data_IF_295055929943
#
_entry.id   IF_295055929943
#
_cell.length_a   1.000
_cell.length_b   1.000
_cell.length_c   1.000
_cell.angle_alpha   90.00
_cell.angle_beta   90.00
_cell.angle_gamma   90.00
#
_symmetry.space_group_name_H-M   'P 1'
#
loop_
_entity.id
_entity.type
_entity.pdbx_description
1 polymer ?
#
# COMPACT_ATOMS: atom_id res chain seq x y z
N UNK A 1 35.92 -23.67 41.86
CA UNK A 1 35.87 -24.14 41.08
C UNK A 1 34.63 -25.56 41.21
N UNK A 2 33.51 -24.90 41.08
CA UNK A 2 31.95 -25.43 40.88
C UNK A 2 31.63 -25.32 39.70
N UNK A 3 30.38 -26.96 39.86
CA UNK A 3 30.10 -27.53 38.62
C UNK A 3 29.14 -26.75 38.02
N UNK A 4 28.89 -27.28 36.46
CA UNK A 4 28.23 -26.65 35.89
C UNK A 4 27.26 -27.19 35.95
N UNK A 5 25.43 -27.17 35.51
CA UNK A 5 24.51 -27.93 35.58
C UNK A 5 24.24 -27.43 34.10
N UNK A 6 23.68 -28.16 32.99
CA UNK A 6 23.47 -28.44 31.85
C UNK A 6 21.68 -28.62 32.00
N UNK A 7 20.79 -27.40 31.83
CA UNK A 7 19.17 -27.77 31.39
C UNK A 7 19.08 -27.83 30.26
N UNK A 8 18.45 -29.05 29.60
CA UNK A 8 18.19 -29.03 28.12
C UNK A 8 16.62 -28.88 27.85
N UNK A 9 16.61 -28.17 26.90
CA UNK A 9 15.39 -27.53 26.33
C UNK A 9 14.62 -28.54 25.46
N UNK A 10 13.32 -29.10 25.72
CA UNK A 10 12.36 -29.97 24.62
C UNK A 10 11.13 -29.34 23.71
N UNK A 11 12.20 -28.85 22.97
CA UNK A 11 11.15 -28.33 21.96
C UNK A 11 10.26 -29.04 21.01
N UNK A 12 8.83 -28.96 21.28
CA UNK A 12 7.63 -29.70 20.46
C UNK A 12 7.13 -28.58 19.32
N UNK A 13 7.84 -29.28 18.10
CA UNK A 13 7.38 -28.98 16.78
C UNK A 13 5.65 -29.18 16.20
N UNK A 14 4.87 -28.01 16.76
CA UNK A 14 3.79 -28.76 15.56
C UNK A 14 3.69 -27.78 14.80
N UNK A 15 3.31 -28.70 13.53
CA UNK A 15 2.75 -28.38 12.03
C UNK A 15 1.39 -28.01 11.86
N UNK A 16 1.34 -26.54 11.35
CA UNK A 16 0.19 -25.96 10.78
C UNK A 16 0.34 -26.13 9.56
N UNK A 17 -1.16 -26.49 9.11
CA UNK A 17 -1.62 -26.90 8.02
C UNK A 17 -2.22 -26.16 7.44
N UNK A 18 -2.20 -25.15 6.29
CA UNK A 18 -3.10 -23.93 5.73
C UNK A 18 -3.82 -24.61 4.68
N UNK A 19 -5.08 -24.98 4.57
CA UNK A 19 -5.66 -25.56 3.32
C UNK A 19 -5.97 -24.27 2.56
N UNK A 20 -5.85 -24.58 1.20
CA UNK A 20 -6.15 -23.00 0.56
C UNK A 20 -7.26 -23.90 -0.25
N UNK A 21 -8.60 -23.72 -0.28
CA UNK A 21 -9.52 -24.01 -0.38
C UNK A 21 -10.03 -23.50 -1.95
N UNK A 22 -9.53 -24.34 -2.86
CA UNK A 22 -9.49 -24.09 -4.67
C UNK A 22 -11.17 -23.70 -5.05
N UNK A 23 -12.02 -23.18 -5.41
CA UNK A 23 -13.53 -22.77 -5.50
C UNK A 23 -14.03 -22.98 -7.48
N UNK A 24 -13.83 -24.57 -7.87
CA UNK A 24 -14.05 -24.23 -9.34
C UNK A 24 -15.37 -24.41 -9.55
N UNK A 25 -15.93 -22.92 -9.75
CA UNK A 25 -17.44 -23.83 -10.35
C UNK A 25 -17.31 -23.88 -11.81
N UNK A 26 -17.74 -24.90 -12.24
CA UNK A 26 -18.09 -25.70 -13.69
C UNK A 26 -19.44 -26.06 -13.88
N UNK A 27 -19.99 -25.01 -15.03
CA UNK A 27 -20.72 -25.37 -16.02
C UNK A 27 -22.24 -25.61 -15.72
N UNK A 28 -23.16 -25.35 -15.98
CA UNK A 28 -24.06 -25.87 -16.23
C UNK A 28 -25.18 -25.17 -17.48
N UNK A 29 -25.29 -25.21 -18.69
CA UNK A 29 -25.86 -24.82 -19.73
C UNK A 29 -27.12 -25.72 -20.06
N UNK A 30 -28.17 -25.18 -20.08
CA UNK A 30 -29.40 -25.86 -20.70
C UNK A 30 -30.09 -24.91 -21.83
N UNK A 31 -29.91 -25.68 -23.00
CA UNK A 31 -31.13 -25.28 -24.20
C UNK A 31 -32.46 -26.12 -24.01
N UNK A 32 -33.47 -25.31 -24.36
CA UNK A 32 -34.55 -26.15 -24.49
C UNK A 32 -35.40 -25.23 -25.42
N UNK A 33 -35.78 -25.56 -26.61
CA UNK A 33 -36.02 -25.40 -27.98
C UNK A 33 -37.99 -25.06 -27.50
N UNK A 34 -38.39 -24.03 -28.28
CA UNK A 34 -39.72 -24.89 -28.10
C UNK A 34 -40.82 -23.52 -29.18
N UNK A 35 -40.87 -23.66 -30.81
CA UNK A 35 -41.86 -23.27 -31.51
C UNK A 35 -43.35 -23.84 -30.84
N UNK A 36 -44.30 -23.55 -31.57
CA UNK A 36 -44.66 -22.51 -32.62
C UNK A 36 -46.31 -21.76 -32.41
N UNK A 37 -46.93 -21.64 -33.83
CA UNK A 37 -46.92 -20.34 -34.25
C UNK A 37 -48.29 -19.68 -34.25
N UNK A 38 -48.73 -18.49 -35.14
CA UNK A 38 -49.54 -17.98 -35.98
C UNK A 38 -50.26 -16.93 -35.11
N UNK A 39 -50.68 -15.53 -34.96
CA UNK A 39 -50.89 -14.97 -36.25
C UNK A 39 -51.22 -13.17 -36.19
N UNK A 40 -51.64 -12.43 -36.93
CA UNK A 40 -51.81 -12.55 -38.24
C UNK A 40 -51.34 -11.19 -39.72
N UNK A 41 -50.43 -10.73 -40.37
CA UNK A 41 -50.40 -8.92 -40.92
C UNK A 41 -49.63 -8.25 -40.75
N UNK A 42 -49.01 -7.56 -41.50
CA UNK A 42 -49.47 -7.36 -43.07
C UNK A 42 -47.84 -6.22 -43.57
N UNK A 43 -47.32 -6.81 -44.14
CA UNK A 43 -46.73 -5.61 -45.36
C UNK A 43 -45.95 -4.44 -45.15
N UNK A 44 -44.84 -4.30 -45.41
CA UNK A 44 -44.05 -4.08 -46.57
C UNK A 44 -42.91 -4.59 -47.03
N UNK A 45 -41.95 -5.10 -48.56
CA UNK A 45 -41.24 -5.52 -48.87
C UNK A 45 -40.11 -4.66 -48.72
N UNK A 46 -38.60 -5.49 -48.11
CA UNK A 46 -37.40 -5.20 -48.50
C UNK A 46 -36.76 -4.01 -49.67
N UNK A 47 -35.63 -3.05 -48.85
CA UNK A 47 -34.83 -3.21 -49.97
C UNK A 47 -33.62 -3.90 -49.19
N UNK A 48 -32.41 -4.23 -49.89
CA UNK A 48 -31.22 -4.67 -49.12
C UNK A 48 -29.69 -3.43 -49.37
N UNK A 49 -29.23 -3.48 -47.70
CA UNK A 49 -27.88 -2.88 -47.88
C UNK A 49 -26.88 -3.50 -47.23
N UNK A 50 -25.41 -3.64 -47.55
CA UNK A 50 -24.86 -4.64 -46.65
C UNK A 50 -23.73 -3.36 -46.75
N UNK A 51 -23.93 -2.91 -45.22
CA UNK A 51 -22.64 -1.90 -44.53
C UNK A 51 -22.09 -2.45 -43.09
N UNK A 52 -21.08 -2.28 -43.32
CA UNK A 52 -19.50 -3.02 -42.56
C UNK A 52 -20.09 -2.93 -40.72
N UNK A 53 -19.33 -4.30 -40.10
CA UNK A 53 -18.88 -4.45 -38.95
C UNK A 53 -19.09 -3.11 -38.45
N UNK A 54 -20.04 -3.28 -37.27
CA UNK A 54 -20.22 -3.14 -35.93
C UNK A 54 -21.06 -4.12 -34.93
N UNK A 55 -19.68 -5.63 -34.90
CA UNK A 55 -19.50 -6.02 -33.63
C UNK A 55 -19.87 -5.12 -32.51
N UNK A 56 -20.53 -4.48 -31.79
CA UNK A 56 -20.19 -4.13 -30.90
C UNK A 56 -19.74 -5.08 -29.36
N UNK A 57 -18.22 -5.11 -29.71
CA UNK A 57 -17.42 -5.95 -28.60
C UNK A 57 -18.21 -5.71 -27.07
N UNK A 58 -18.56 -6.48 -26.30
CA UNK A 58 -19.36 -6.22 -25.18
C UNK A 58 -18.36 -6.85 -24.28
N UNK A 59 -16.83 -5.49 -24.42
CA UNK A 59 -15.59 -4.93 -23.75
C UNK A 59 -15.74 -4.83 -22.73
N UNK A 60 -16.49 -5.36 -21.80
CA UNK A 60 -16.50 -5.22 -20.33
C UNK A 60 -15.34 -6.10 -19.82
N UNK A 61 -14.06 -6.14 -20.62
CA UNK A 61 -13.06 -5.96 -20.15
C UNK A 61 -13.36 -5.93 -18.44
N UNK A 62 -12.67 -6.95 -17.31
CA UNK A 62 -13.14 -6.76 -16.44
C UNK A 62 -12.06 -5.21 -15.53
N UNK A 63 -13.37 -3.77 -15.23
CA UNK A 63 -12.63 -3.02 -14.48
C UNK A 63 -11.98 -3.00 -13.11
N UNK A 64 -10.55 -3.65 -13.82
CA UNK A 64 -9.93 -3.28 -12.43
C UNK A 64 -9.64 -1.71 -11.95
N UNK A 65 -10.06 -1.97 -10.52
CA UNK A 65 -10.77 -1.11 -9.90
C UNK A 65 -9.73 0.09 -10.18
N UNK A 66 -10.95 1.32 -10.49
CA UNK A 66 -10.10 2.15 -10.83
C UNK A 66 -10.05 3.16 -9.74
N UNK A 67 -8.57 2.75 -9.00
CA UNK A 67 -7.50 3.14 -8.10
C UNK A 67 -8.06 5.02 -8.40
N UNK A 68 -8.19 5.88 -7.17
CA UNK A 68 -8.67 7.31 -7.76
C UNK A 68 -7.38 8.34 -7.46
N UNK A 69 -7.18 9.45 -7.92
CA UNK A 69 -5.80 9.78 -7.97
C UNK A 69 -5.36 10.35 -6.56
N UNK A 70 -6.11 10.37 -5.55
CA UNK A 70 -5.34 10.27 -4.15
C UNK A 70 -5.38 9.15 -3.81
N UNK A 71 -6.02 8.13 -4.25
CA UNK A 71 -5.41 6.69 -3.95
C UNK A 71 -4.09 6.09 -4.32
N UNK A 72 -4.05 6.64 -5.89
CA UNK A 72 -3.00 6.24 -6.74
C UNK A 72 -1.64 7.33 -5.86
N UNK A 73 -2.14 8.84 -5.67
CA UNK A 73 -0.59 9.68 -5.06
C UNK A 73 -0.53 8.92 -3.41
N UNK A 74 -1.30 8.37 -2.58
CA UNK A 74 -0.43 7.81 -1.36
C UNK A 74 -0.11 6.26 -1.46
N UNK A 75 -0.22 5.26 -2.59
CA UNK A 75 -0.21 3.84 -2.95
C UNK A 75 1.61 3.63 -2.81
N UNK A 76 2.18 4.76 -3.48
CA UNK A 76 3.63 4.31 -3.73
C UNK A 76 4.45 5.89 -3.11
N UNK A 77 5.73 5.28 -3.14
CA UNK A 77 6.93 6.60 -2.99
C UNK A 77 7.00 7.30 -4.60
N UNK A 78 7.43 8.65 -4.81
CA UNK A 78 7.44 8.86 -5.86
C UNK A 78 8.97 9.93 -5.94
N UNK A 79 9.62 9.22 -6.99
CA UNK A 79 11.20 10.09 -7.67
C UNK A 79 10.64 11.02 -8.53
N UNK A 80 12.01 12.70 -8.65
CA UNK A 80 11.72 12.97 -9.69
C UNK A 80 11.97 12.69 -10.86
N UNK A 81 11.31 12.73 -11.84
CA UNK A 81 11.18 12.66 -13.35
C UNK A 81 12.32 13.05 -14.10
N UNK A 82 13.47 14.09 -13.46
CA UNK A 82 14.55 14.56 -14.42
C UNK A 82 15.63 14.26 -13.48
N UNK A 83 15.34 13.93 -11.73
CA UNK A 83 16.99 14.12 -10.95
C UNK A 83 16.10 12.61 -9.80
N UNK A 84 16.71 11.89 -9.43
CA UNK A 84 16.63 10.66 -8.72
C UNK A 84 16.82 10.64 -7.50
N UNK A 85 17.31 11.58 -7.05
CA UNK A 85 17.77 12.38 -5.53
C UNK A 85 16.00 12.93 -5.09
N UNK A 86 15.58 13.51 -5.73
CA UNK A 86 14.07 14.13 -5.59
C UNK A 86 13.80 12.83 -5.37
N UNK A 87 12.73 12.65 -4.12
CA UNK A 87 11.54 11.98 -3.31
C UNK A 87 10.27 12.28 -2.47
N UNK A 88 9.69 11.73 -3.11
CA UNK A 88 8.20 12.41 -2.35
C UNK A 88 7.34 11.30 -1.95
N UNK A 89 6.65 11.27 -0.65
CA UNK A 89 5.57 10.43 0.07
C UNK A 89 4.37 10.70 0.34
N UNK A 90 3.21 10.59 -0.15
CA UNK A 90 2.27 11.27 -0.01
C UNK A 90 1.35 9.89 1.32
N UNK A 91 0.67 10.20 2.52
CA UNK A 91 0.06 9.25 3.17
C UNK A 91 -0.81 9.90 4.52
N UNK A 92 -1.98 9.40 4.63
CA UNK A 92 -2.99 9.76 5.89
C UNK A 92 -2.96 11.48 6.15
N UNK A 93 -3.30 12.28 4.49
CA UNK A 93 -2.70 14.06 4.78
C UNK A 93 -1.65 14.23 5.10
N UNK A 94 -0.15 13.58 5.36
CA UNK A 94 1.05 14.10 5.27
C UNK A 94 1.57 13.82 3.92
N UNK A 95 2.17 15.25 3.42
CA UNK A 95 2.95 15.52 2.23
C UNK A 95 4.10 15.22 2.28
N UNK A 96 5.00 14.97 2.29
CA UNK A 96 6.67 14.91 2.02
C UNK A 96 7.37 15.01 0.78
N UNK A 97 8.54 15.94 1.08
CA UNK A 97 9.44 16.32 -0.28
C UNK A 97 10.36 16.49 0.59
N UNK A 98 11.38 15.85 -0.10
CA UNK A 98 12.94 15.59 -0.32
C UNK A 98 13.88 15.91 -1.08
N UNK A 99 14.85 16.69 -1.56
CA UNK A 99 15.73 16.94 -2.42
C UNK A 99 17.39 15.96 -2.07
N UNK A 100 17.49 14.84 -0.73
CA UNK A 100 18.40 14.59 -0.12
C UNK A 100 19.13 15.32 0.21
N UNK A 101 19.32 16.62 0.82
CA UNK A 101 19.78 17.26 1.85
C UNK A 101 18.80 17.94 2.76
N UNK A 102 17.73 18.52 2.22
CA UNK A 102 16.82 19.07 3.08
C UNK A 102 15.26 18.57 2.71
N UNK A 103 14.32 18.57 3.87
CA UNK A 103 12.96 17.57 3.97
C UNK A 103 11.87 19.08 4.03
N UNK A 104 11.14 18.56 3.06
CA UNK A 104 9.74 19.27 3.25
C UNK A 104 8.41 18.57 3.57
N UNK A 105 8.34 19.30 4.92
CA UNK A 105 6.89 18.54 4.94
C UNK A 105 5.66 19.47 4.82
N UNK A 106 4.33 18.98 4.44
CA UNK A 106 3.19 19.85 4.51
C UNK A 106 2.15 18.73 5.20
N UNK A 107 0.92 19.29 5.42
CA UNK A 107 -0.47 18.56 5.56
C UNK A 107 -0.96 18.94 4.49
N UNK A 108 -1.99 17.74 3.98
CA UNK A 108 -3.29 17.88 2.92
C UNK A 108 -4.26 17.37 3.27
N UNK A 109 -5.82 18.12 2.99
CA UNK A 109 -6.54 17.82 2.98
C UNK A 109 -7.11 17.50 1.21
N UNK A 110 -7.86 16.04 1.03
CA UNK A 110 -8.28 15.69 -0.32
C UNK A 110 -9.71 16.65 -0.46
N UNK A 111 -9.81 17.66 -1.67
CA UNK A 111 -10.95 18.65 -1.63
C UNK A 111 -11.89 18.40 -3.24
N UNK A 112 -11.37 17.34 -4.19
CA UNK A 112 -11.80 16.73 -5.13
C UNK A 112 -11.12 15.73 -5.44
N UNK A 113 -11.85 14.58 -6.11
CA UNK A 113 -10.56 13.25 -6.29
C UNK A 113 -11.13 12.99 -7.47
N UNK A 114 -10.90 11.97 -8.45
CA UNK A 114 -11.24 11.53 -9.61
C UNK A 114 -10.00 10.61 -10.58
N UNK A 115 -10.25 10.20 -11.88
CA UNK A 115 -9.76 9.57 -12.26
C UNK A 115 -8.85 10.45 -13.19
N UNK A 116 -7.42 10.12 -12.03
CA UNK A 116 -5.92 10.60 -12.76
C UNK A 116 -6.05 12.28 -12.74
N UNK A 117 -6.72 12.95 -11.66
CA UNK A 117 -6.91 14.05 -11.42
C UNK A 117 -7.73 14.74 -9.84
N UNK A 118 -7.10 14.95 -8.96
CA UNK A 118 -7.27 15.59 -7.65
C UNK A 118 -7.12 16.94 -6.98
N UNK A 119 -7.42 17.50 -6.51
CA UNK A 119 -7.38 18.58 -5.99
C UNK A 119 -6.88 18.94 -4.26
N UNK A 120 -5.83 19.11 -4.01
CA UNK A 120 -5.64 19.23 -2.24
C UNK A 120 -5.78 20.39 -2.09
N UNK A 121 -6.23 20.46 -0.62
CA UNK A 121 -5.57 21.70 0.53
C UNK A 121 -4.52 21.45 0.87
N UNK A 122 -3.47 21.99 0.51
CA UNK A 122 -2.00 21.78 1.28
C UNK A 122 -1.59 23.13 2.14
N UNK A 123 -1.19 22.82 3.37
CA UNK A 123 -1.45 23.37 4.44
C UNK A 123 0.61 23.37 4.66
N UNK A 124 1.62 24.40 4.23
CA UNK A 124 2.88 24.14 4.52
C UNK A 124 3.03 24.38 6.14
N UNK A 125 4.35 24.01 6.04
CA UNK A 125 5.09 24.42 7.71
C UNK A 125 5.43 25.30 8.08
N UNK A 126 5.11 26.52 7.19
CA UNK A 126 5.39 27.88 7.60
C UNK A 126 3.55 28.66 7.39
N UNK A 127 2.91 27.56 7.78
CA UNK A 127 1.03 27.66 7.61
C UNK A 127 0.26 28.40 6.26
N UNK A 128 1.77 28.58 5.39
CA UNK A 128 1.42 28.60 4.28
C UNK A 128 0.44 28.19 3.71
N UNK A 129 -1.47 28.61 3.66
CA UNK A 129 -2.29 27.45 2.66
C UNK A 129 -2.18 27.59 0.84
N UNK A 130 -2.09 26.71 0.33
CA UNK A 130 -2.54 26.63 -1.38
C UNK A 130 -3.42 25.35 -1.48
N UNK A 131 -4.19 25.32 -2.78
CA UNK A 131 -4.57 24.83 -3.83
C UNK A 131 -3.59 24.12 -4.61
N UNK A 132 -3.39 23.36 -4.34
CA UNK A 132 -2.58 21.95 -5.49
C UNK A 132 -3.19 21.13 -6.53
N UNK A 133 -3.39 21.34 -7.79
CA UNK A 133 -3.82 20.50 -8.44
C UNK A 133 -2.79 19.31 -8.81
N UNK A 134 -3.05 17.73 -8.24
CA UNK A 134 -2.29 16.85 -8.40
C UNK A 134 -2.95 16.12 -9.88
N UNK A 135 -1.95 15.91 -11.07
CA UNK A 135 -2.82 15.08 -11.78
C UNK A 135 -1.56 13.70 -12.18
N UNK A 136 -2.44 12.59 -12.18
CA UNK A 136 -2.09 11.56 -12.80
C UNK A 136 -1.97 11.05 -13.85
N UNK A 137 -1.43 10.60 -14.89
CA UNK A 137 -1.71 9.77 -16.02
C UNK A 137 -1.15 8.81 -16.06
N UNK A 138 -1.02 7.47 -16.36
CA UNK A 138 -0.41 6.44 -17.08
C UNK A 138 -1.02 5.35 -15.40
N UNK A 139 -0.22 4.37 -15.43
CA UNK A 139 -1.08 3.61 -14.30
C UNK A 139 0.91 2.46 -13.51
N UNK A 140 0.84 1.60 -12.56
CA UNK A 140 2.10 1.30 -12.44
C UNK A 140 3.60 1.92 -12.53
N UNK A 141 4.00 1.45 -12.72
CA UNK A 141 5.84 2.21 -13.46
C UNK A 141 5.34 3.14 -14.55
N UNK A 142 4.50 2.87 -15.12
CA UNK A 142 4.40 3.85 -16.03
C UNK A 142 3.21 4.90 -16.04
N UNK A 143 3.29 5.03 -14.40
CA UNK A 143 2.33 6.56 -14.07
C UNK A 143 3.43 8.19 -14.59
N UNK A 144 2.83 8.95 -14.00
CA UNK A 144 3.75 10.11 -14.42
C UNK A 144 2.78 11.28 -13.43
N UNK A 145 2.97 12.21 -12.90
CA UNK A 145 2.69 12.42 -11.71
C UNK A 145 3.06 14.33 -11.79
N UNK A 146 2.28 15.04 -12.46
CA UNK A 146 2.29 16.27 -12.02
C UNK A 146 1.40 17.14 -11.43
N UNK A 147 1.87 18.11 -10.40
CA UNK A 147 1.39 19.30 -9.98
C UNK A 147 2.71 20.52 -9.37
N UNK A 148 1.84 21.81 -10.02
CA UNK A 148 2.77 23.08 -9.64
C UNK A 148 2.67 23.30 -8.61
N UNK A 149 2.34 23.39 -7.23
CA UNK A 149 2.40 23.60 -5.95
C UNK A 149 3.19 22.86 -5.24
N UNK A 150 3.67 21.45 -5.64
CA UNK A 150 4.68 20.85 -4.54
C UNK A 150 6.22 21.59 -4.68
N UNK A 151 6.83 21.88 -3.96
CA UNK A 151 8.43 22.70 -3.55
C UNK A 151 9.34 21.70 -4.18
N UNK A 152 9.94 20.61 -4.49
CA UNK A 152 11.33 19.90 -4.81
C UNK A 152 11.08 20.03 -6.46
N UNK A 153 10.02 19.54 -6.86
CA UNK A 153 9.63 18.97 -8.35
C UNK A 153 8.11 19.07 -8.97
N UNK A 154 8.37 19.55 -9.96
CA UNK A 154 6.71 20.04 -10.52
C UNK A 154 6.62 18.49 -11.38
N UNK A 155 7.09 17.36 -11.53
CA UNK A 155 7.00 16.06 -12.53
C UNK A 155 7.66 15.21 -11.68
N UNK A 156 7.17 13.87 -11.35
CA UNK A 156 7.05 13.03 -10.85
C UNK A 156 6.61 11.77 -11.46
N UNK A 157 7.69 10.45 -11.47
CA UNK A 157 7.52 9.02 -12.07
C UNK A 157 7.50 7.94 -10.41
N UNK A 158 7.24 7.05 -10.77
CA UNK A 158 6.76 5.97 -9.40
C UNK A 158 8.62 5.98 -9.30
N UNK A 159 8.87 6.02 -7.55
CA UNK A 159 10.31 5.23 -7.36
C UNK A 159 10.19 3.58 -7.82
N UNK A 160 11.31 3.28 -8.33
CA UNK A 160 11.69 1.81 -8.40
C UNK A 160 11.29 1.25 -6.57
N UNK A 161 10.63 0.40 -6.71
CA UNK A 161 9.69 -0.52 -5.85
C UNK A 161 11.07 -0.95 -4.51
N UNK A 162 10.95 -0.56 -3.23
CA UNK A 162 11.97 -0.94 -2.71
C UNK A 162 12.33 -2.18 -2.28
N UNK A 163 13.80 -2.48 -1.58
CA UNK A 163 13.92 -3.93 -1.39
C UNK A 163 12.70 -4.81 -0.22
N UNK A 164 13.12 -5.97 0.20
CA UNK A 164 12.69 -6.26 1.42
C UNK A 164 12.87 -5.74 2.31
N UNK A 165 11.93 -4.87 3.37
CA UNK A 165 12.12 -4.71 4.87
C UNK A 165 12.73 -4.92 6.09
N UNK A 166 13.86 -5.03 5.90
CA UNK A 166 14.78 -5.12 7.08
C UNK A 166 14.48 -4.42 8.49
N UNK A 167 14.43 -5.33 8.97
CA UNK A 167 14.35 -4.57 10.97
C UNK A 167 15.84 -4.33 11.07
N UNK A 168 16.16 -3.63 12.28
CA UNK A 168 17.98 -3.60 12.51
C UNK A 168 17.81 -3.03 13.52
N UNK A 169 19.58 -2.55 14.34
CA UNK A 169 19.32 -2.53 15.89
C UNK A 169 18.66 -2.56 17.02
N UNK A 170 17.77 -3.79 16.52
CA UNK A 170 17.01 -4.54 17.36
C UNK A 170 18.15 -5.25 18.88
N UNK A 171 17.59 -4.58 20.21
CA UNK A 171 18.46 -5.02 21.37
C UNK A 171 18.30 -6.60 21.82
N UNK A 172 19.12 -7.13 22.28
CA UNK A 172 18.63 -8.85 23.21
C UNK A 172 18.13 -8.29 24.16
N UNK A 173 18.26 -7.22 24.96
CA UNK A 173 17.63 -6.60 26.40
C UNK A 173 16.00 -6.71 26.19
N UNK A 174 15.64 -6.26 24.79
CA UNK A 174 14.11 -5.58 24.30
C UNK A 174 13.54 -6.99 23.99
N UNK A 175 14.14 -7.68 23.53
CA UNK A 175 13.85 -9.41 22.98
C UNK A 175 13.93 -10.51 24.47
N UNK A 176 14.38 -9.90 24.86
CA UNK A 176 14.71 -10.96 26.71
C UNK A 176 13.08 -9.96 27.69
N UNK A 177 12.99 -8.89 27.17
CA UNK A 177 12.01 -8.14 27.86
C UNK A 177 10.94 -8.73 27.71
N UNK A 178 10.56 -8.98 26.24
CA UNK A 178 9.06 -9.26 25.73
C UNK A 178 9.33 -10.70 25.38
N UNK A 179 10.08 -11.83 25.25
CA UNK A 179 10.12 -13.03 25.58
C UNK A 179 9.34 -13.75 24.12
N UNK A 180 9.26 -12.82 22.72
CA UNK A 180 9.20 -12.98 21.56
C UNK A 180 10.24 -13.22 21.18
N UNK A 181 10.00 -14.14 19.70
CA UNK A 181 11.39 -14.48 18.62
C UNK A 181 11.45 -12.74 17.60
N UNK A 182 12.61 -13.38 17.62
CA UNK A 182 13.42 -12.16 16.21
C UNK A 182 12.63 -12.18 15.29
N UNK A 183 12.52 -13.70 14.55
CA UNK A 183 11.70 -13.81 13.09
C UNK A 183 10.15 -13.14 13.23
N UNK A 184 9.46 -13.73 14.23
CA UNK A 184 7.78 -12.85 14.40
C UNK A 184 8.12 -11.11 14.62
N UNK A 185 9.24 -10.04 15.35
CA UNK A 185 9.20 -8.99 15.40
C UNK A 185 9.49 -8.52 13.64
N UNK A 186 10.70 -9.38 13.25
CA UNK A 186 10.87 -8.96 11.78
C UNK A 186 9.67 -9.37 10.60
N UNK A 187 9.00 -10.26 10.81
CA UNK A 187 7.80 -10.31 10.00
C UNK A 187 6.83 -9.85 10.44
N UNK A 188 6.26 -9.09 11.93
CA UNK A 188 5.28 -8.37 12.40
C UNK A 188 5.81 -6.94 11.44
N UNK A 189 6.83 -6.08 11.77
CA UNK A 189 6.98 -5.15 11.42
C UNK A 189 7.43 -5.23 9.61
N UNK A 190 8.08 -5.96 9.17
CA UNK A 190 8.49 -5.98 7.58
C UNK A 190 6.70 -6.17 6.64
N UNK A 191 5.95 -6.77 7.03
CA UNK A 191 4.81 -6.98 6.59
C UNK A 191 3.90 -5.62 6.52
N UNK A 192 3.65 -5.36 7.82
CA UNK A 192 3.16 -3.55 8.24
C UNK A 192 3.82 -2.56 7.13
N UNK A 193 5.16 -2.59 7.46
CA UNK A 193 6.03 -1.83 6.43
C UNK A 193 5.55 -1.17 5.24
N UNK A 194 6.05 -2.94 4.72
CA UNK A 194 5.81 -3.16 3.64
C UNK A 194 4.38 -2.50 2.65
N UNK A 195 2.81 -2.38 3.68
CA UNK A 195 1.89 -2.05 3.05
C UNK A 195 1.68 -0.25 3.31
N UNK A 196 2.42 0.20 4.41
CA UNK A 196 2.01 1.46 4.71
C UNK A 196 2.76 2.48 5.23
N UNK A 197 4.09 2.14 4.79
CA UNK A 197 5.13 2.95 4.71
C UNK A 197 5.76 3.09 2.86
N UNK A 198 5.12 3.23 2.13
CA UNK A 198 6.01 3.07 0.42
C UNK A 198 7.41 3.72 0.53
N UNK A 199 8.19 3.17 0.36
CA UNK A 199 9.29 3.37 -0.50
C UNK A 199 10.62 3.18 0.35
N UNK A 200 9.88 2.37 2.01
CA UNK A 200 10.62 1.97 3.10
C UNK A 200 11.52 0.43 2.63
N UNK A 201 12.70 0.27 3.25
CA UNK A 201 13.83 -0.77 2.94
C UNK A 201 14.12 -1.21 4.66
N UNK A 202 14.27 0.18 5.53
CA UNK A 202 14.70 -0.66 6.51
C UNK A 202 13.57 -0.11 7.50
N UNK A 203 13.30 -0.74 8.82
CA UNK A 203 13.01 -0.37 9.98
C UNK A 203 13.56 -0.56 11.39
N UNK A 204 14.74 0.71 11.22
CA UNK A 204 15.71 0.89 12.40
C UNK A 204 14.99 1.19 13.72
N UNK A 205 15.42 -0.02 15.01
CA UNK A 205 14.67 0.08 16.33
C UNK A 205 15.67 1.23 17.09
N UNK A 206 14.21 2.54 17.88
CA UNK A 206 15.12 3.90 17.97
C UNK A 206 15.62 3.47 19.44
N UNK A 207 15.90 2.45 20.01
CA UNK A 207 16.63 1.64 21.38
C UNK A 207 15.96 2.24 22.81
N UNK A 208 14.66 2.72 22.50
CA UNK A 208 13.96 3.13 23.87
C UNK A 208 12.41 2.16 23.97
N UNK A 209 12.14 2.04 25.19
CA UNK A 209 10.63 0.72 25.33
C UNK A 209 10.14 1.33 25.82
N UNK A 210 8.69 1.39 26.09
CA UNK A 210 7.86 2.06 27.03
C UNK A 210 6.89 0.34 27.96
N UNK A 211 6.53 0.41 29.07
CA UNK A 211 6.60 -0.49 29.45
C UNK A 211 4.83 0.05 30.21
N UNK A 212 3.77 -1.03 29.94
CA UNK A 212 2.31 -0.52 30.67
C UNK A 212 2.21 -2.01 31.53
N UNK A 213 2.72 -1.65 32.34
CA UNK A 213 2.08 -2.68 33.64
C UNK A 213 0.61 -2.73 34.10
N UNK A 214 0.16 -1.93 33.81
CA UNK A 214 -1.71 -2.53 33.82
C UNK A 214 -2.50 -3.35 32.20
N UNK A 215 -1.99 -2.77 31.17
CA UNK A 215 -1.99 -3.55 30.44
C UNK A 215 -1.83 -4.84 29.76
N UNK A 216 -0.18 -4.97 30.53
CA UNK A 216 0.92 -6.13 30.35
C UNK A 216 1.95 -6.37 29.27
N UNK A 217 1.86 -5.21 28.50
CA UNK A 217 1.73 -4.67 27.37
C UNK A 217 3.62 -4.07 27.18
N UNK A 218 4.58 -4.08 26.05
CA UNK A 218 5.23 -3.05 25.91
C UNK A 218 5.71 -2.85 25.15
N UNK A 219 5.87 -2.00 24.11
CA UNK A 219 5.82 -0.89 23.38
C UNK A 219 7.21 -0.55 23.08
N UNK A 220 7.94 -0.76 21.59
CA UNK A 220 8.90 -0.06 20.95
C UNK A 220 9.05 0.47 20.03
N UNK A 221 9.53 1.80 19.59
CA UNK A 221 9.29 2.35 18.42
C UNK A 221 10.66 2.41 17.46
N UNK A 222 10.49 2.09 16.09
CA UNK A 222 11.39 1.88 14.91
C UNK A 222 11.12 3.32 14.06
N UNK A 223 12.36 3.98 13.71
CA UNK A 223 11.95 5.22 12.47
C UNK A 223 12.30 4.17 11.04
N UNK A 224 11.73 4.55 10.27
CA UNK A 224 12.01 3.97 8.71
C UNK A 224 12.61 4.89 8.21
N UNK A 225 13.31 4.13 6.75
CA UNK A 225 14.59 5.35 5.79
C UNK A 225 13.54 5.73 5.29
N UNK A 226 12.40 5.50 4.59
CA UNK A 226 11.34 6.25 4.12
C UNK A 226 11.66 8.53 4.21
N UNK A 227 11.24 8.70 2.72
CA UNK A 227 11.39 10.70 2.57
C UNK A 227 11.13 11.17 4.19
N UNK A 228 9.85 10.83 4.70
CA UNK A 228 9.20 11.05 5.63
C UNK A 228 9.37 10.41 7.36
N UNK A 229 10.55 9.73 7.38
CA UNK A 229 10.93 9.25 8.51
C UNK A 229 10.43 8.96 9.74
N UNK A 230 9.32 7.78 8.86
CA UNK A 230 8.26 7.19 9.63
C UNK A 230 8.21 6.50 10.83
N UNK A 231 8.08 6.92 11.67
CA UNK A 231 7.76 5.84 12.91
C UNK A 231 6.79 5.34 13.29
N UNK A 232 7.38 4.11 13.31
CA UNK A 232 6.13 2.87 13.60
C UNK A 232 6.03 2.54 15.18
N UNK A 233 5.46 1.96 16.12
CA UNK A 233 4.95 1.54 17.24
C UNK A 233 4.74 0.20 16.96
N UNK A 234 5.61 -0.82 17.70
CA UNK A 234 5.81 -2.29 17.92
C UNK A 234 5.36 -2.45 19.12
N UNK A 235 4.01 -3.11 19.46
CA UNK A 235 3.47 -3.51 20.99
C UNK A 235 3.49 -5.18 20.90
N UNK A 236 4.27 -5.68 21.83
CA UNK A 236 4.21 -6.75 21.94
C UNK A 236 2.81 -6.97 22.99
N UNK A 237 2.46 -7.84 23.28
CA UNK A 237 0.95 -7.88 24.31
C UNK A 237 0.15 -9.15 24.07
N UNK A 238 -0.13 -10.09 24.72
CA UNK A 238 -0.71 -11.48 25.00
C UNK A 238 0.07 -12.80 24.18
N UNK A 239 1.34 -12.40 23.88
CA UNK A 239 2.20 -13.30 23.38
C UNK A 239 2.25 -12.79 21.44
N UNK A 240 2.35 -11.84 21.40
CA UNK A 240 2.18 -11.52 19.75
C UNK A 240 2.95 -10.11 19.82
N UNK A 241 3.32 -9.58 18.57
CA UNK A 241 3.61 -8.15 18.48
C UNK A 241 2.50 -7.94 17.41
N UNK A 242 2.68 -6.50 17.75
CA UNK A 242 1.21 -5.56 16.92
C UNK A 242 1.92 -4.73 16.44
N UNK A 243 1.72 -3.89 15.34
CA UNK A 243 2.09 -2.35 14.15
C UNK A 243 1.45 -1.76 14.08
N UNK A 244 1.54 -0.50 13.88
CA UNK A 244 0.90 0.69 13.82
C UNK A 244 1.88 2.19 13.95
N UNK A 245 1.22 3.15 12.85
CA UNK A 245 2.00 3.98 12.28
C UNK A 245 0.84 5.63 12.11
#
# INVERSE_FOLDING_TARGET
MEKRRKAVAALAAGAVAVALGAGAARCAASRADKADPTDNGSETAAWVDAADGQGSDSGASAEEARQSCAEELESREWMGAEDASLRMTASGGRLVETDGTDTRTSSYEVTSDGDGECVLRVTRADGTVVQATVTIRGRGDGARLRCEQLQTSFDWVPAPPGGEVRVTGVDEEYLALVGGSEDALDLAVSLWVSEHVPGATEAAFDGEVYIDTKADSVTATFTCDDPGRSIVSVTWADGAFSVTG
#
